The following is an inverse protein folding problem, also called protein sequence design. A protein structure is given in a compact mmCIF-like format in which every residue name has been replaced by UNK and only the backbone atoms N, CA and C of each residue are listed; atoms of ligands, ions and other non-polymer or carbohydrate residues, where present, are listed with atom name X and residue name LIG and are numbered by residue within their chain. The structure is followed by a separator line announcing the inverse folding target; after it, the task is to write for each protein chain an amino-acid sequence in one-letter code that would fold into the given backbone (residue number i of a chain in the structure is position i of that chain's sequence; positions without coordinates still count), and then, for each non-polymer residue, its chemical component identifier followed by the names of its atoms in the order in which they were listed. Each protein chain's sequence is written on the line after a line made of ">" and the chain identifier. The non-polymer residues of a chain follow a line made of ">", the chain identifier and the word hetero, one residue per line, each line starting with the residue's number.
data_IF_937740824656
#
_entry.id   IF_937740824656
#
_cell.length_a   1.000
_cell.length_b   1.000
_cell.length_c   1.000
_cell.angle_alpha   90.00
_cell.angle_beta   90.00
_cell.angle_gamma   90.00
#
_symmetry.space_group_name_H-M   'P 1'
#
loop_
_entity.id
_entity.type
_entity.pdbx_description
1 polymer ?
#
# COMPACT_ATOMS: atom_id res chain seq x y z
N UNK A 1 -42.90 1.15 5.21
CA UNK A 1 -41.27 0.25 5.04
C UNK A 1 -40.36 0.80 4.23
N UNK A 2 -39.80 1.41 5.18
CA UNK A 2 -38.26 1.69 4.74
C UNK A 2 -37.74 0.83 4.68
N UNK A 3 -36.67 0.35 3.27
CA UNK A 3 -35.89 -0.36 3.32
C UNK A 3 -34.90 -0.45 4.34
N UNK A 4 -33.60 -1.30 4.55
CA UNK A 4 -32.41 -1.05 5.26
C UNK A 4 -31.76 0.09 4.35
N UNK A 5 -31.46 1.13 5.39
CA UNK A 5 -31.07 1.96 4.70
C UNK A 5 -28.80 1.21 4.54
N UNK A 6 -28.52 0.83 3.61
CA UNK A 6 -27.16 0.74 3.13
C UNK A 6 -25.87 1.29 3.45
N UNK A 7 -25.59 1.14 4.62
CA UNK A 7 -24.23 2.19 5.25
C UNK A 7 -23.46 2.54 3.89
N UNK A 8 -22.54 4.06 4.08
CA UNK A 8 -21.73 3.85 3.32
C UNK A 8 -21.39 2.84 2.50
N UNK A 9 -21.31 2.54 1.07
CA UNK A 9 -20.67 1.81 0.48
C UNK A 9 -19.24 1.91 0.56
N UNK A 10 -18.38 0.85 1.86
CA UNK A 10 -16.91 1.40 1.67
C UNK A 10 -16.04 1.10 0.60
N UNK A 11 -15.77 2.05 0.07
CA UNK A 11 -14.68 1.81 -0.88
C UNK A 11 -13.15 1.92 -0.60
N UNK A 12 -11.99 0.92 -1.56
CA UNK A 12 -11.37 0.31 -0.97
C UNK A 12 -10.23 1.55 -0.87
N UNK A 13 -10.25 3.00 -1.59
CA UNK A 13 -9.83 4.22 -1.15
C UNK A 13 -10.39 4.39 0.67
N UNK A 14 -11.46 4.52 0.55
CA UNK A 14 -12.05 4.56 2.58
C UNK A 14 -11.27 3.76 3.33
N UNK A 15 -10.92 2.64 3.02
CA UNK A 15 -10.69 1.95 3.50
C UNK A 15 -9.18 1.89 3.85
N UNK A 16 -8.45 2.50 2.83
CA UNK A 16 -7.03 2.77 2.96
C UNK A 16 -6.58 4.11 3.46
N UNK A 17 -7.53 4.96 3.53
CA UNK A 17 -7.54 6.60 4.03
C UNK A 17 -7.99 6.16 5.97
N UNK A 18 -9.09 5.55 6.10
CA UNK A 18 -9.14 4.99 7.61
C UNK A 18 -7.73 4.10 7.99
N UNK A 19 -7.08 3.64 6.90
CA UNK A 19 -6.09 2.79 7.86
C UNK A 19 -4.88 3.93 7.72
N UNK A 20 -4.23 4.93 6.71
CA UNK A 20 -3.43 5.88 6.90
C UNK A 20 -3.44 6.87 7.76
N UNK A 21 -4.52 7.61 8.29
CA UNK A 21 -4.63 8.23 9.00
C UNK A 21 -4.90 7.67 10.94
N UNK A 22 -5.16 5.86 10.85
CA UNK A 22 -4.73 5.83 12.17
C UNK A 22 -2.98 5.32 11.87
N UNK A 23 -2.53 5.13 10.83
CA UNK A 23 -1.03 5.17 11.47
C UNK A 23 -0.10 6.24 11.35
N UNK A 24 -0.65 7.52 11.58
CA UNK A 24 -0.43 8.73 11.81
C UNK A 24 0.57 9.31 10.28
N UNK A 25 -0.08 8.73 8.93
CA UNK A 25 0.17 9.08 7.76
C UNK A 25 0.00 10.61 7.76
N UNK A 26 1.03 11.72 7.43
CA UNK A 26 0.61 13.16 7.14
C UNK A 26 1.28 13.58 5.82
N UNK A 27 1.33 12.68 4.65
CA UNK A 27 1.60 13.07 3.45
C UNK A 27 0.02 13.44 2.91
N UNK A 28 0.50 13.46 1.58
CA UNK A 28 -0.90 14.36 0.54
C UNK A 28 -1.77 13.62 0.20
N UNK A 29 -1.67 12.27 0.84
CA UNK A 29 -2.56 11.21 -0.10
C UNK A 29 -3.74 11.06 1.06
N UNK A 30 -4.33 11.88 1.81
CA UNK A 30 -5.49 11.74 2.56
C UNK A 30 -6.88 12.26 2.56
N UNK A 31 -7.11 12.81 1.05
CA UNK A 31 -8.50 12.97 0.32
C UNK A 31 -8.59 12.05 -0.54
N UNK A 32 -9.88 11.55 -0.53
CA UNK A 32 -10.52 10.53 -1.68
C UNK A 32 -9.75 10.60 -3.03
N UNK A 33 -10.14 11.90 -3.56
CA UNK A 33 -10.17 12.32 -4.59
C UNK A 33 -8.29 12.32 -4.62
N UNK A 34 -7.82 12.46 -3.85
CA UNK A 34 -6.02 12.76 -4.22
C UNK A 34 -5.65 11.65 -4.82
N UNK A 35 -6.39 10.33 -3.44
CA UNK A 35 -5.83 9.25 -3.45
C UNK A 35 -5.92 8.40 -4.66
N UNK A 36 -7.23 8.58 -5.28
CA UNK A 36 -7.69 8.16 -6.70
C UNK A 36 -6.84 8.52 -7.59
N UNK A 37 -6.95 9.72 -7.82
CA UNK A 37 -6.26 10.79 -8.43
C UNK A 37 -4.43 9.75 -8.57
N UNK A 38 -3.86 9.58 -7.68
CA UNK A 38 -2.38 9.22 -7.62
C UNK A 38 -2.80 7.61 -7.74
N UNK A 39 -3.48 6.62 -7.54
CA UNK A 39 -3.38 5.51 -7.67
C UNK A 39 -3.42 4.94 -9.58
N UNK A 40 -4.56 6.06 -10.25
CA UNK A 40 -4.82 5.87 -11.54
C UNK A 40 -3.18 6.53 -12.49
N UNK A 41 -2.55 7.32 -11.52
CA UNK A 41 -1.39 7.90 -12.41
C UNK A 41 -0.28 6.59 -12.02
N UNK A 42 -0.42 5.49 -10.83
CA UNK A 42 0.46 4.32 -10.53
C UNK A 42 1.89 4.77 -10.16
N UNK A 43 2.97 3.84 -10.59
CA UNK A 43 4.20 4.54 -10.20
C UNK A 43 5.00 5.55 -10.82
N UNK A 44 3.96 6.20 -11.89
CA UNK A 44 4.31 7.45 -12.61
C UNK A 44 3.78 8.31 -11.58
N UNK A 45 2.80 8.51 -10.72
CA UNK A 45 2.47 9.64 -9.90
C UNK A 45 3.62 9.49 -8.71
N UNK A 46 4.38 10.90 -8.39
CA UNK A 46 5.19 10.99 -7.38
C UNK A 46 5.20 10.56 -5.93
N UNK A 47 3.41 11.53 -6.02
CA UNK A 47 2.68 10.81 -4.50
C UNK A 47 2.35 9.50 -4.32
N UNK A 48 1.68 8.76 -4.88
CA UNK A 48 1.92 7.27 -4.97
C UNK A 48 2.88 6.24 -4.88
N UNK A 49 4.32 6.81 -5.88
CA UNK A 49 5.65 6.37 -5.51
C UNK A 49 6.20 6.57 -3.58
N UNK A 50 5.68 7.82 -3.15
CA UNK A 50 6.24 8.45 -1.89
C UNK A 50 5.61 7.54 -0.84
N UNK A 51 4.09 7.29 -1.38
CA UNK A 51 3.92 6.32 -0.10
C UNK A 51 3.85 5.36 -0.01
N UNK A 52 4.23 4.36 -1.27
CA UNK A 52 5.01 3.22 -1.40
C UNK A 52 5.78 3.16 -0.28
N UNK A 53 6.84 3.96 -0.91
CA UNK A 53 7.80 3.61 0.08
C UNK A 53 7.77 4.25 1.24
N UNK A 54 6.96 5.09 1.62
CA UNK A 54 6.88 5.39 2.85
C UNK A 54 6.38 3.89 4.44
N UNK A 55 5.51 3.64 3.22
CA UNK A 55 4.67 2.43 3.87
C UNK A 55 5.66 1.29 4.31
N UNK A 56 6.68 0.94 2.91
CA UNK A 56 7.65 -0.23 2.54
C UNK A 56 8.62 0.16 3.96
N UNK A 57 8.91 1.07 4.38
CA UNK A 57 10.18 1.96 4.87
C UNK A 57 9.98 1.74 6.52
N UNK A 58 8.27 2.04 6.65
CA UNK A 58 7.53 1.84 8.28
C UNK A 58 7.82 0.48 8.53
N UNK A 59 7.01 -0.61 7.69
CA UNK A 59 7.07 -2.13 7.56
C UNK A 59 8.63 -2.57 7.79
N UNK A 60 9.41 -2.24 6.97
CA UNK A 60 11.00 -2.98 7.40
C UNK A 60 11.21 -2.66 8.82
N UNK A 61 11.62 -1.32 9.18
CA UNK A 61 11.49 -0.71 10.54
C UNK A 61 11.28 -2.05 11.60
N UNK A 62 9.92 -2.11 10.83
CA UNK A 62 8.89 -3.30 12.68
C UNK A 62 9.59 -4.55 12.23
N UNK A 63 10.12 -4.96 11.09
CA UNK A 63 10.67 -6.58 10.64
C UNK A 63 11.68 -6.41 9.90
N UNK A 64 12.57 -8.04 9.98
CA UNK A 64 13.61 -8.04 9.37
C UNK A 64 13.59 -8.50 8.05
N UNK A 65 12.95 -7.56 7.12
CA UNK A 65 12.78 -8.17 5.85
C UNK A 65 14.54 -7.66 4.48
N UNK A 66 14.63 -8.65 3.81
CA UNK A 66 15.82 -8.34 3.36
C UNK A 66 15.01 -7.35 1.87
N UNK A 67 13.99 -7.19 1.19
CA UNK A 67 13.69 -6.68 0.01
C UNK A 67 13.37 -5.30 0.98
N UNK A 68 13.33 -3.99 -0.35
CA UNK A 68 13.29 -2.70 0.09
C UNK A 68 12.60 -2.36 -0.80
N UNK A 69 11.79 -1.08 -0.41
CA UNK A 69 10.68 -0.23 -1.48
C UNK A 69 11.79 0.78 -1.42
N UNK A 70 12.84 1.35 -2.08
CA UNK A 70 13.41 2.41 -2.44
C UNK A 70 13.39 3.82 -3.14
N UNK A 71 13.91 5.12 -2.77
CA UNK A 71 13.63 5.94 -3.88
C UNK A 71 14.57 5.51 -5.11
N UNK A 72 15.24 4.68 -5.18
CA UNK A 72 16.30 4.49 -6.25
C UNK A 72 15.83 3.91 -7.61
N UNK A 73 14.79 3.24 -7.69
CA UNK A 73 13.74 2.85 -8.55
C UNK A 73 13.38 3.66 -9.06
N UNK A 74 12.73 5.02 -8.34
CA UNK A 74 12.10 6.12 -9.20
C UNK A 74 12.41 6.37 -10.76
N UNK A 75 13.78 6.53 -10.78
CA UNK A 75 14.29 6.94 -12.08
C UNK A 75 14.19 5.60 -13.29
N UNK A 76 13.75 4.55 -12.71
CA UNK A 76 13.52 3.49 -13.37
C UNK A 76 12.22 2.53 -13.09
N UNK A 77 11.54 2.72 -13.89
CA UNK A 77 9.60 2.26 -13.56
C UNK A 77 9.71 1.16 -13.40
N UNK A 78 10.81 0.19 -14.15
CA UNK A 78 10.38 -1.32 -14.24
C UNK A 78 11.25 -1.84 -12.78
N UNK A 79 12.82 -1.33 -12.60
CA UNK A 79 13.34 -1.37 -11.38
C UNK A 79 12.70 -1.21 -9.86
N UNK A 80 11.55 -0.16 -10.10
CA UNK A 80 10.90 0.32 -8.87
C UNK A 80 9.92 -0.46 -8.88
N UNK A 81 9.22 -1.44 -9.74
CA UNK A 81 8.04 -2.80 -9.90
C UNK A 81 8.79 -3.50 -9.60
N UNK A 82 10.08 -4.20 -9.82
CA UNK A 82 10.40 -5.36 -9.12
C UNK A 82 10.87 -5.15 -8.01
N UNK A 83 11.37 -3.96 -7.20
CA UNK A 83 11.67 -3.76 -5.93
C UNK A 83 10.27 -4.17 -5.12
N UNK A 84 9.00 -3.55 -5.84
CA UNK A 84 7.72 -3.66 -4.57
C UNK A 84 7.28 -4.89 -5.25
N UNK A 85 7.80 -5.94 -6.37
CA UNK A 85 7.32 -7.14 -6.25
C UNK A 85 8.26 -8.06 -5.95
N UNK A 86 9.42 -7.95 -5.07
CA UNK A 86 10.06 -8.47 -4.46
C UNK A 86 9.65 -8.73 -2.94
N UNK A 87 9.44 -7.13 -2.60
CA UNK A 87 9.30 -6.93 -1.28
C UNK A 87 7.69 -7.89 -0.65
N UNK A 88 6.89 -7.33 -1.79
CA UNK A 88 5.21 -8.31 -1.28
C UNK A 88 5.53 -9.53 -1.56
N UNK A 89 6.96 -10.38 -2.15
CA UNK A 89 6.61 -11.55 -2.15
C UNK A 89 7.18 -12.40 -1.03
N UNK A 90 8.55 -11.14 -0.19
CA UNK A 90 8.85 -11.63 1.01
C UNK A 90 7.85 -11.81 1.82
N UNK A 91 7.34 -10.58 1.46
CA UNK A 91 5.99 -10.51 3.11
C UNK A 91 4.93 -10.99 2.38
N UNK A 92 4.93 -12.18 1.83
CA UNK A 92 3.63 -13.35 1.30
C UNK A 92 2.10 -12.83 0.89
N UNK A 93 2.64 -11.74 -0.09
CA UNK A 93 1.57 -10.82 -0.70
C UNK A 93 0.27 -11.91 -0.89
N UNK A 94 -0.99 -11.77 -0.53
CA UNK A 94 -1.85 -12.90 -1.50
C UNK A 94 -2.55 -12.69 -2.72
N UNK A 95 -2.35 -11.19 -3.11
CA UNK A 95 -2.70 -10.58 -4.53
C UNK A 95 -1.70 -10.77 -5.69
N UNK A 96 -1.98 -12.45 -6.19
CA UNK A 96 -0.90 -12.97 -7.47
C UNK A 96 -1.11 -11.76 -8.32
N UNK A 97 -1.70 -11.10 -8.64
CA UNK A 97 -2.06 -9.80 -9.72
C UNK A 97 -0.83 -9.24 -10.11
N UNK A 98 -0.29 -8.98 -8.59
CA UNK A 98 0.99 -7.69 -7.50
C UNK A 98 2.04 -8.44 -7.58
N UNK A 99 2.55 -10.04 -7.76
CA UNK A 99 3.53 -10.95 -7.38
C UNK A 99 4.26 -11.66 -8.95
N UNK A 100 3.15 -11.82 -9.73
CA UNK A 100 3.14 -12.98 -10.76
C UNK A 100 2.41 -12.25 -11.96
N UNK A 101 3.23 -13.09 -13.24
CA UNK A 101 2.99 -12.66 -13.84
C UNK A 101 3.87 -12.03 -14.95
N UNK A 102 3.54 -11.24 -16.37
CA UNK A 102 4.62 -10.50 -16.73
C UNK A 102 4.94 -9.48 -15.95
N UNK A 103 5.95 -8.83 -15.75
CA UNK A 103 6.26 -7.52 -15.01
C UNK A 103 5.71 -6.05 -15.80
N UNK A 104 5.75 -6.05 -16.84
CA UNK A 104 4.43 -5.53 -17.44
C UNK A 104 3.29 -4.64 -17.23
N UNK A 105 2.75 -6.29 -17.08
CA UNK A 105 0.91 -6.43 -16.60
C UNK A 105 0.77 -6.09 -15.09
N UNK A 106 1.46 -5.88 -14.14
CA UNK A 106 1.55 -5.47 -13.03
C UNK A 106 1.91 -4.20 -12.46
N UNK A 107 0.73 -3.80 -11.87
CA UNK A 107 0.11 -2.40 -11.19
C UNK A 107 0.11 -1.50 -12.49
N UNK A 108 -0.94 -1.68 -13.35
CA UNK A 108 -1.05 -1.23 -14.56
C UNK A 108 -2.33 -0.38 -14.41
N UNK A 109 -3.16 -1.10 -13.14
CA UNK A 109 -4.35 -0.36 -13.37
C UNK A 109 -5.05 0.28 -11.88
N UNK A 110 -5.59 1.18 -11.31
CA UNK A 110 -6.11 1.62 -10.04
C UNK A 110 -6.21 0.87 -9.25
N UNK A 111 -7.35 -0.51 -9.69
CA UNK A 111 -7.67 -1.11 -8.62
C UNK A 111 -6.16 -1.87 -8.05
N UNK A 112 -5.30 -2.79 -8.52
CA UNK A 112 -3.87 -2.82 -8.34
C UNK A 112 -3.36 -2.11 -7.48
N UNK A 113 -3.34 -0.79 -8.07
CA UNK A 113 -2.47 0.81 -7.08
C UNK A 113 -3.03 0.18 -5.77
N UNK A 114 -4.77 0.33 -5.74
CA UNK A 114 -5.42 0.05 -4.34
C UNK A 114 -5.28 -0.90 -3.83
N UNK A 115 -4.40 -2.16 -4.14
CA UNK A 115 -4.74 -3.41 -3.35
C UNK A 115 -3.62 -3.46 -2.82
N UNK A 116 -2.55 -2.89 -3.42
CA UNK A 116 -1.10 -2.71 -3.33
C UNK A 116 -1.21 -1.79 -1.53
N UNK A 117 -1.83 -0.87 -1.68
CA UNK A 117 -1.85 0.13 -0.76
C UNK A 117 -2.77 -0.16 0.10
N UNK A 118 -3.44 -0.85 0.00
CA UNK A 118 -4.55 -1.69 1.10
C UNK A 118 -3.51 -2.94 2.12
N UNK A 119 -2.69 -3.59 0.99
CA UNK A 119 -2.12 -4.56 1.58
C UNK A 119 -0.83 -4.13 2.27
N UNK A 120 -0.26 -3.31 1.94
CA UNK A 120 0.58 -2.47 2.87
C UNK A 120 0.69 -1.86 4.14
N UNK A 121 -0.58 -1.22 3.78
CA UNK A 121 -1.20 -0.50 4.93
C UNK A 121 -1.77 -1.11 6.29
N UNK A 122 -2.34 -2.20 6.00
CA UNK A 122 -3.10 -3.33 6.52
C UNK A 122 -1.67 -3.85 7.37
N UNK A 123 -1.04 -4.53 6.73
CA UNK A 123 0.37 -5.20 7.04
C UNK A 123 1.02 -4.31 8.13
N UNK A 124 1.36 -3.06 7.84
CA UNK A 124 2.00 -2.10 8.81
C UNK A 124 0.99 -1.89 10.08
N UNK A 125 -0.24 -1.75 10.03
CA UNK A 125 -1.00 -1.53 10.76
C UNK A 125 -0.75 -3.33 11.94
N UNK A 126 -0.90 -4.31 11.23
CA UNK A 126 -0.96 -5.55 12.16
C UNK A 126 0.51 -5.79 12.80
N UNK A 127 1.60 -4.98 12.18
CA UNK A 127 2.89 -5.32 12.64
C UNK A 127 3.26 -4.44 14.15
N UNK A 128 2.29 -2.98 13.98
CA UNK A 128 2.21 -2.25 14.96
C UNK A 128 1.82 -2.83 15.90
N UNK A 129 0.42 -3.37 15.82
CA UNK A 129 -0.31 -4.07 17.21
C UNK A 129 0.37 -5.19 17.68
N UNK A 130 1.23 -6.39 16.78
CA UNK A 130 2.17 -7.14 17.42
C UNK A 130 3.26 -6.27 18.31
N UNK A 131 4.34 -5.17 17.49
CA UNK A 131 4.88 -4.48 18.72
C UNK A 131 4.47 -4.23 20.26
N UNK A 132 3.40 -3.57 20.12
CA UNK A 132 2.74 -2.56 20.73
C UNK A 132 2.25 -4.11 22.13
N UNK A 133 1.83 -5.95 21.69
CA UNK A 133 1.69 -6.77 22.52
C UNK A 133 3.04 -6.82 23.00
N UNK A 134 3.96 -6.65 22.76
CA UNK A 134 5.26 -7.32 22.88
C UNK A 134 6.19 -6.48 24.22
N UNK A 135 5.59 -5.26 24.03
CA UNK A 135 6.58 -4.20 24.81
C UNK A 135 5.45 -4.43 26.71
N UNK A 136 4.18 -5.01 26.53
CA UNK A 136 3.40 -5.09 27.55
C UNK A 136 3.54 -6.51 28.25
N UNK A 137 4.61 -7.20 27.63
CA UNK A 137 4.72 -8.75 28.44
C UNK A 137 6.09 -7.86 29.42
#
# INVERSE_FOLDING_TARGET
>A
MRGPELGPETSMEGDVLDTLEALGYKGPLLEEQALSKAAEGGLSSPEFSELCIWLGSQIKSLCNLEESITSAGRDDLEGFQLEISGFLKEMACPYSVLVSGDIKERLTTKDDCLKLLLFLSTELQALQILQKKKHKN
#
